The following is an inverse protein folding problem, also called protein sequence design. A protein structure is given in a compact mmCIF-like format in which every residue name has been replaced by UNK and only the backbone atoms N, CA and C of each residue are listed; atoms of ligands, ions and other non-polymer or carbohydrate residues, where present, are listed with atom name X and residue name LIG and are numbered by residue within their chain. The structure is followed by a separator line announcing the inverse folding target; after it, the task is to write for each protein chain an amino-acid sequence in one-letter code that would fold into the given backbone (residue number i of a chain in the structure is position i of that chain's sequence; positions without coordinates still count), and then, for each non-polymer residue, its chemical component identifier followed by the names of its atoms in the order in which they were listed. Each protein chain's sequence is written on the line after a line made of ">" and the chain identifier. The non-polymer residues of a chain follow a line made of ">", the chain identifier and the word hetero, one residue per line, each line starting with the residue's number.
data_IF_501863471472
#
_entry.id   IF_501863471472
#
_cell.length_a   1.000
_cell.length_b   1.000
_cell.length_c   1.000
_cell.angle_alpha   90.00
_cell.angle_beta   90.00
_cell.angle_gamma   90.00
#
_symmetry.space_group_name_H-M   'P 1'
#
loop_
_entity.id
_entity.type
_entity.pdbx_description
1 polymer ?
#
# COMPACT_ATOMS: atom_id res chain seq x y z
N UNK A 1 39.01 17.50 -20.69
CA UNK A 1 39.74 17.42 -22.40
C UNK A 1 40.09 15.78 -22.36
N UNK A 2 39.30 14.52 -22.76
CA UNK A 2 39.99 13.18 -23.63
C UNK A 2 40.40 12.65 -22.42
N UNK A 3 40.19 10.99 -22.88
CA UNK A 3 39.50 10.19 -23.40
C UNK A 3 40.18 8.66 -23.09
N UNK A 4 39.31 7.74 -23.09
CA UNK A 4 39.31 6.06 -23.51
C UNK A 4 41.13 5.46 -23.56
N UNK A 5 40.53 3.94 -22.58
CA UNK A 5 41.02 2.92 -23.26
C UNK A 5 42.42 2.24 -23.59
N UNK A 6 42.84 1.26 -23.09
CA UNK A 6 42.05 -0.38 -22.56
C UNK A 6 43.69 -1.10 -21.73
N UNK A 7 42.80 -1.99 -21.96
CA UNK A 7 42.23 -3.23 -22.39
C UNK A 7 41.80 -4.41 -21.40
N UNK A 8 40.02 -4.96 -21.73
CA UNK A 8 39.98 -6.36 -22.18
C UNK A 8 39.88 -7.82 -21.12
N UNK A 9 39.54 -7.72 -20.44
CA UNK A 9 38.74 -9.20 -19.81
C UNK A 9 37.34 -9.47 -20.17
N UNK A 10 37.01 -9.74 -21.22
CA UNK A 10 35.96 -11.28 -21.64
C UNK A 10 34.75 -10.90 -20.58
N UNK A 11 33.91 -9.92 -21.45
CA UNK A 11 32.33 -10.41 -21.49
C UNK A 11 32.33 -11.93 -21.56
N UNK A 12 31.63 -12.08 -20.46
CA UNK A 12 30.63 -13.55 -20.47
C UNK A 12 28.88 -12.60 -20.80
N UNK A 13 28.71 -12.64 -21.66
CA UNK A 13 27.25 -12.58 -21.71
C UNK A 13 26.30 -13.48 -20.57
N UNK A 14 25.27 -12.72 -20.31
CA UNK A 14 24.30 -12.65 -19.96
C UNK A 14 22.87 -13.71 -20.17
N UNK A 15 23.26 -14.75 -21.03
CA UNK A 15 22.33 -15.52 -21.88
C UNK A 15 22.32 -16.77 -20.55
N UNK A 16 22.20 -17.17 -19.60
CA UNK A 16 22.04 -17.86 -18.72
C UNK A 16 20.77 -18.00 -17.72
N UNK A 17 19.89 -18.52 -18.82
CA UNK A 17 18.56 -19.31 -17.78
C UNK A 17 17.22 -18.20 -17.49
N UNK A 18 16.99 -17.16 -18.57
CA UNK A 18 15.30 -17.17 -18.71
C UNK A 18 14.87 -18.18 -18.75
N UNK A 19 14.72 -19.57 -18.50
CA UNK A 19 14.33 -21.11 -18.68
C UNK A 19 14.10 -21.70 -17.49
N UNK A 20 13.49 -21.03 -16.67
CA UNK A 20 13.25 -21.38 -15.29
C UNK A 20 11.89 -21.27 -15.19
N UNK A 21 11.16 -19.81 -15.84
CA UNK A 21 10.38 -19.15 -15.32
C UNK A 21 8.88 -19.95 -16.27
N UNK A 22 9.17 -20.88 -17.26
CA UNK A 22 7.72 -21.67 -18.04
C UNK A 22 7.67 -22.84 -17.66
N UNK A 23 7.96 -23.69 -16.13
CA UNK A 23 7.32 -24.73 -15.85
C UNK A 23 6.14 -24.93 -15.48
N UNK A 24 5.72 -23.49 -15.02
CA UNK A 24 4.20 -23.18 -14.25
C UNK A 24 2.97 -23.88 -14.77
N UNK A 25 2.70 -25.63 -14.41
CA UNK A 25 1.60 -26.46 -14.50
C UNK A 25 0.54 -25.84 -14.46
N UNK A 26 -1.01 -25.67 -15.63
CA UNK A 26 -2.21 -25.64 -15.74
C UNK A 26 -3.03 -26.00 -14.17
N UNK A 27 -2.33 -25.07 -13.25
CA UNK A 27 -3.26 -24.67 -11.77
C UNK A 27 -3.86 -23.94 -11.71
N UNK A 28 -5.62 -24.29 -11.35
CA UNK A 28 -7.11 -23.29 -11.29
C UNK A 28 -6.37 -22.24 -9.99
N UNK A 29 -5.40 -22.52 -9.09
CA UNK A 29 -5.12 -21.31 -8.31
C UNK A 29 -4.46 -20.39 -8.20
N UNK A 30 -4.33 -20.35 -9.51
CA UNK A 30 -3.31 -19.26 -10.44
C UNK A 30 -3.53 -17.53 -9.81
N UNK A 31 -4.64 -17.16 -8.97
CA UNK A 31 -4.91 -15.86 -8.23
C UNK A 31 -4.11 -15.59 -7.43
N UNK A 32 -3.29 -15.99 -6.63
CA UNK A 32 -2.53 -15.41 -6.21
C UNK A 32 -1.42 -15.04 -6.30
N UNK A 33 -0.46 -15.71 -7.75
CA UNK A 33 0.38 -15.32 -8.49
C UNK A 33 0.20 -14.14 -9.39
N UNK A 34 -1.13 -13.87 -10.16
CA UNK A 34 -2.01 -13.17 -10.81
C UNK A 34 -2.07 -11.58 -9.01
N UNK A 35 -2.36 -11.52 -8.33
CA UNK A 35 -2.08 -10.30 -6.91
C UNK A 35 -0.48 -10.33 -7.38
N UNK A 36 0.20 -10.99 -6.96
CA UNK A 36 1.42 -10.65 -6.70
C UNK A 36 2.31 -9.94 -7.91
N UNK A 37 1.81 -10.59 -9.30
CA UNK A 37 2.49 -10.36 -10.15
C UNK A 37 1.72 -9.36 -10.86
N UNK A 38 0.57 -8.98 -11.03
CA UNK A 38 -0.26 -7.87 -11.26
C UNK A 38 0.13 -6.43 -10.13
N UNK A 39 0.20 -6.95 -8.81
CA UNK A 39 0.40 -5.85 -8.30
C UNK A 39 1.51 -5.28 -7.91
N UNK A 40 3.17 -6.05 -8.25
CA UNK A 40 3.86 -5.91 -8.60
C UNK A 40 4.11 -4.75 -10.21
N UNK A 41 3.58 -5.35 -11.12
CA UNK A 41 3.53 -4.46 -12.26
C UNK A 41 2.92 -3.33 -12.03
N UNK A 42 1.61 -3.13 -11.25
CA UNK A 42 0.58 -2.42 -11.04
C UNK A 42 1.63 -1.37 -10.43
N UNK A 43 2.01 -1.56 -9.36
CA UNK A 43 2.92 -1.26 -8.35
C UNK A 43 4.17 -0.35 -8.87
N UNK A 44 4.79 -1.16 -9.80
CA UNK A 44 6.02 -0.46 -10.35
C UNK A 44 5.72 0.58 -11.15
N UNK A 45 4.52 0.56 -12.13
CA UNK A 45 4.15 1.36 -12.90
C UNK A 45 3.60 2.23 -12.56
N UNK A 46 2.28 2.47 -11.24
CA UNK A 46 1.97 3.34 -10.60
C UNK A 46 3.52 4.06 -9.57
N UNK A 47 4.09 3.81 -8.90
CA UNK A 47 5.33 4.26 -8.54
C UNK A 47 6.21 5.05 -9.43
N UNK A 48 6.48 4.28 -11.01
CA UNK A 48 7.07 5.32 -12.12
C UNK A 48 6.08 6.40 -12.20
N UNK A 49 4.96 6.56 -12.37
CA UNK A 49 3.72 7.77 -12.70
C UNK A 49 3.78 8.38 -11.79
N UNK A 50 3.62 7.89 -10.30
CA UNK A 50 3.74 8.82 -9.20
C UNK A 50 4.92 9.69 -8.92
N UNK A 51 6.45 8.75 -9.47
CA UNK A 51 7.55 9.34 -9.81
C UNK A 51 7.89 10.45 -10.55
N UNK A 52 7.49 10.36 -11.84
CA UNK A 52 7.73 10.98 -13.03
C UNK A 52 6.37 12.66 -12.51
N UNK A 53 5.36 12.31 -11.59
CA UNK A 53 4.81 13.37 -11.15
C UNK A 53 5.12 14.05 -9.68
N UNK A 54 5.93 13.45 -9.00
CA UNK A 54 6.54 14.00 -7.61
C UNK A 54 7.67 14.84 -8.27
N UNK A 55 8.78 13.97 -9.85
CA UNK A 55 9.46 14.77 -10.55
C UNK A 55 9.45 16.06 -10.62
N UNK A 56 8.34 16.53 -11.15
CA UNK A 56 7.70 17.19 -11.77
C UNK A 56 7.50 18.71 -10.30
N UNK A 57 7.50 18.17 -9.48
CA UNK A 57 6.71 19.02 -8.22
C UNK A 57 8.25 19.15 -7.49
N UNK A 58 9.15 18.30 -7.38
CA UNK A 58 10.08 18.61 -6.66
C UNK A 58 10.69 20.05 -6.37
N UNK A 59 10.83 20.79 -7.04
CA UNK A 59 11.42 22.21 -7.14
C UNK A 59 10.61 23.23 -6.12
N UNK A 60 9.01 22.45 -5.90
CA UNK A 60 8.18 23.42 -4.83
C UNK A 60 8.53 22.82 -3.71
N UNK A 61 8.19 21.41 -3.63
CA UNK A 61 8.49 20.76 -2.10
C UNK A 61 9.33 20.63 -1.12
N UNK A 62 10.47 21.16 -1.83
CA UNK A 62 11.66 21.11 -1.36
C UNK A 62 12.41 22.73 -0.39
N UNK A 63 11.06 23.66 -0.61
CA UNK A 63 11.09 24.23 -0.26
C UNK A 63 10.00 24.44 0.79
N UNK A 64 8.98 23.79 0.91
CA UNK A 64 7.86 23.28 2.11
C UNK A 64 8.42 22.37 2.68
N UNK A 65 8.98 21.49 3.10
CA UNK A 65 9.84 20.46 3.78
C UNK A 65 10.34 21.00 4.75
N UNK A 66 11.10 22.16 5.24
CA UNK A 66 12.20 22.45 5.81
C UNK A 66 11.80 22.92 7.19
N UNK A 67 10.65 22.91 6.97
CA UNK A 67 9.78 23.43 8.46
C UNK A 67 8.61 22.69 9.02
N UNK A 68 8.62 21.46 8.88
CA UNK A 68 7.63 20.62 9.37
C UNK A 68 7.88 19.60 10.36
N UNK A 69 7.72 19.57 11.52
CA UNK A 69 8.10 18.71 12.62
C UNK A 69 7.67 17.27 12.53
N UNK A 70 7.62 16.03 12.91
CA UNK A 70 6.67 14.81 12.71
C UNK A 70 6.15 15.06 14.09
N UNK A 71 4.63 14.90 13.93
CA UNK A 71 3.74 14.71 14.81
C UNK A 71 3.65 13.40 15.98
N UNK A 72 3.34 13.82 17.19
CA UNK A 72 3.56 12.50 18.19
C UNK A 72 2.02 11.85 18.39
N UNK A 73 2.17 10.56 18.06
CA UNK A 73 0.70 9.88 18.18
C UNK A 73 -0.62 10.12 17.09
N UNK A 74 -0.80 9.29 16.68
CA UNK A 74 -2.35 9.29 15.79
C UNK A 74 -3.12 9.82 16.69
N UNK A 75 -4.41 10.78 16.02
CA UNK A 75 -5.41 11.23 16.95
C UNK A 75 -6.35 10.13 16.39
N UNK A 76 -7.21 9.91 17.81
CA UNK A 76 -8.06 8.70 17.75
C UNK A 76 -9.49 9.33 16.60
N UNK A 77 -10.11 8.33 15.97
CA UNK A 77 -10.75 8.55 14.61
C UNK A 77 -12.40 9.36 15.04
N UNK A 78 -12.60 9.95 14.36
CA UNK A 78 -14.00 10.93 14.29
C UNK A 78 -15.31 9.87 14.13
N UNK A 79 -16.09 10.57 14.45
CA UNK A 79 -17.49 9.22 14.21
C UNK A 79 -17.96 9.12 12.73
N UNK A 80 -17.99 7.95 12.58
CA UNK A 80 -18.49 7.66 11.35
C UNK A 80 -19.59 7.98 10.72
N UNK A 81 -19.61 7.86 9.02
CA UNK A 81 -20.42 7.98 8.44
C UNK A 81 -20.94 6.78 7.78
N UNK A 82 -22.03 6.41 8.80
CA UNK A 82 -22.68 4.68 8.35
C UNK A 82 -23.59 4.96 7.15
N UNK A 83 -23.04 4.50 6.18
CA UNK A 83 -23.79 4.21 5.07
C UNK A 83 -23.28 2.86 3.82
N UNK A 84 -24.03 2.36 3.49
CA UNK A 84 -23.78 1.30 2.59
C UNK A 84 -23.46 2.39 1.15
N UNK A 85 -22.57 2.13 0.62
CA UNK A 85 -22.83 3.08 -0.45
C UNK A 85 -22.80 1.84 -1.96
N UNK A 86 -23.47 2.15 -3.25
CA UNK A 86 -23.94 1.35 -3.86
C UNK A 86 -22.28 2.28 -5.72
N UNK A 87 -22.50 1.60 -6.45
CA UNK A 87 -21.85 2.19 -7.84
C UNK A 87 -22.70 3.35 -8.26
N UNK A 88 -23.85 3.35 -8.12
CA UNK A 88 -24.70 4.84 -8.75
C UNK A 88 -24.04 6.07 -7.73
N UNK A 89 -23.52 5.99 -6.14
CA UNK A 89 -22.69 6.84 -5.63
C UNK A 89 -21.64 7.11 -5.75
N UNK A 90 -20.88 6.23 -6.67
CA UNK A 90 -19.69 7.23 -7.16
C UNK A 90 -19.90 8.04 -8.75
N UNK A 91 -18.72 8.63 -8.48
CA UNK A 91 -17.77 9.30 -7.96
C UNK A 91 -18.36 10.09 -6.39
N UNK A 92 -17.92 9.76 -5.22
CA UNK A 92 -18.09 10.10 -3.87
C UNK A 92 -17.95 11.79 -3.39
N UNK A 93 -16.40 12.41 -4.35
CA UNK A 93 -16.09 13.68 -4.24
C UNK A 93 -17.75 14.77 -5.02
N UNK A 94 -18.22 14.35 -5.93
CA UNK A 94 -19.41 14.86 -6.70
C UNK A 94 -20.61 14.78 -5.83
N UNK A 95 -21.00 13.37 -5.60
CA UNK A 95 -22.10 12.68 -5.44
C UNK A 95 -22.57 13.39 -3.42
N UNK A 96 -21.43 13.05 -2.49
CA UNK A 96 -21.63 12.63 -1.43
C UNK A 96 -19.95 13.78 -0.64
N UNK A 97 -20.04 14.58 -1.15
CA UNK A 97 -18.74 15.36 -0.83
C UNK A 97 -19.23 15.81 1.28
N UNK A 98 -20.16 15.83 1.63
CA UNK A 98 -20.15 16.25 2.68
C UNK A 98 -19.90 14.91 3.59
N UNK A 99 -19.89 13.64 3.01
CA UNK A 99 -19.58 12.35 3.52
C UNK A 99 -17.85 12.42 3.39
N UNK A 100 -17.29 12.99 3.26
CA UNK A 100 -15.98 12.81 2.72
C UNK A 100 -15.05 13.10 4.19
N UNK A 101 -14.50 12.16 4.92
CA UNK A 101 -13.96 13.01 5.89
C UNK A 101 -12.35 12.85 5.87
N UNK A 102 -11.42 13.06 6.68
CA UNK A 102 -10.26 12.80 6.97
C UNK A 102 -9.86 11.74 8.13
N UNK A 103 -9.21 11.36 8.34
CA UNK A 103 -8.83 10.53 10.09
C UNK A 103 -9.07 11.64 10.78
N UNK A 104 -8.44 12.98 10.86
CA UNK A 104 -8.98 13.52 11.83
C UNK A 104 -10.46 14.26 11.57
N UNK A 105 -11.37 13.77 10.94
CA UNK A 105 -12.60 14.60 10.99
C UNK A 105 -12.55 15.98 10.15
N UNK A 106 -11.44 16.26 9.54
CA UNK A 106 -11.63 17.41 8.62
C UNK A 106 -12.16 17.04 7.30
N UNK A 107 -12.83 18.50 7.33
CA UNK A 107 -13.82 18.14 5.20
C UNK A 107 -12.78 18.51 4.23
N UNK A 108 -13.44 18.34 2.92
CA UNK A 108 -12.86 18.70 2.09
C UNK A 108 -12.37 20.04 1.76
N UNK A 109 -13.54 20.83 2.15
CA UNK A 109 -13.53 22.40 2.26
C UNK A 109 -12.45 22.65 2.87
N UNK A 110 -12.16 22.35 4.05
CA UNK A 110 -10.67 22.72 5.32
C UNK A 110 -10.10 22.56 4.54
N UNK A 111 -9.38 21.89 3.12
CA UNK A 111 -7.99 21.32 3.05
C UNK A 111 -7.48 22.40 1.97
N UNK A 112 -7.43 23.75 2.30
CA UNK A 112 -7.43 24.87 1.73
C UNK A 112 -5.78 25.41 1.92
N UNK A 113 -4.79 26.03 1.04
CA UNK A 113 -3.37 26.04 0.71
C UNK A 113 -3.44 27.36 1.86
N UNK A 114 -4.15 28.28 2.05
CA UNK A 114 -4.25 29.18 3.52
C UNK A 114 -4.36 28.39 4.75
N UNK A 115 -4.82 27.20 4.87
CA UNK A 115 -5.18 26.11 5.90
C UNK A 115 -3.69 25.67 5.95
N UNK A 116 -2.76 25.10 5.10
CA UNK A 116 -1.72 24.29 5.12
C UNK A 116 -0.63 25.54 5.66
N UNK A 117 -1.04 26.90 5.00
CA UNK A 117 -0.02 27.72 5.26
C UNK A 117 -0.07 28.25 6.53
N UNK A 118 -1.16 28.46 7.61
CA UNK A 118 -1.71 28.16 8.72
C UNK A 118 -1.12 27.21 9.60
N UNK A 119 -1.01 26.01 9.13
CA UNK A 119 -0.34 24.61 9.73
C UNK A 119 -1.92 24.19 10.63
N UNK A 120 -2.70 24.68 9.75
CA UNK A 120 -4.50 24.28 10.53
C UNK A 120 -4.40 22.76 9.90
N UNK A 121 -3.40 22.70 8.83
CA UNK A 121 -3.80 20.91 7.59
C UNK A 121 -2.37 21.05 7.62
N UNK A 122 -2.02 19.69 8.28
CA UNK A 122 -0.82 18.65 8.17
C UNK A 122 -0.71 17.58 6.99
N UNK A 123 0.14 17.01 7.76
CA UNK A 123 -0.11 15.64 6.28
C UNK A 123 -0.77 14.29 6.64
N UNK A 124 -0.92 14.58 8.18
CA UNK A 124 -2.15 13.55 8.91
C UNK A 124 -3.09 13.67 8.21
N UNK A 125 -3.60 14.91 8.03
CA UNK A 125 -5.11 15.24 7.47
C UNK A 125 -5.46 14.85 6.26
N UNK A 126 -4.33 15.00 5.08
CA UNK A 126 -4.47 14.62 3.83
C UNK A 126 -4.26 12.99 3.66
N UNK A 127 -4.36 11.60 4.52
CA UNK A 127 -4.52 10.81 4.31
C UNK A 127 -6.58 10.62 4.47
N UNK A 128 -6.25 9.48 3.57
CA UNK A 128 -7.91 8.74 3.41
C UNK A 128 -8.18 8.65 5.33
N UNK A 129 -9.39 8.19 5.03
CA UNK A 129 -9.84 7.96 6.21
C UNK A 129 -10.22 6.10 5.89
N UNK A 130 -10.66 5.13 7.04
CA UNK A 130 -10.92 3.93 6.99
C UNK A 130 -12.34 3.56 6.77
N UNK A 131 -13.23 4.68 7.27
CA UNK A 131 -14.78 4.81 6.72
C UNK A 131 -14.46 5.02 5.20
N UNK A 132 -13.76 5.94 4.35
CA UNK A 132 -13.79 6.03 2.81
C UNK A 132 -13.50 4.73 2.68
N UNK A 133 -12.43 4.26 2.75
CA UNK A 133 -11.81 2.76 2.21
C UNK A 133 -13.22 1.82 2.07
N UNK A 134 -13.79 2.32 2.95
CA UNK A 134 -15.04 0.73 3.23
C UNK A 134 -16.00 1.41 2.36
N UNK A 135 -16.07 2.43 2.55
CA UNK A 135 -17.41 3.01 1.14
C UNK A 135 -16.76 2.42 0.19
N UNK A 136 -15.80 3.08 -0.31
CA UNK A 136 -14.87 2.71 -1.92
C UNK A 136 -15.22 1.23 -1.90
N UNK A 137 -14.79 0.33 -0.71
CA UNK A 137 -15.07 -1.70 -0.58
C UNK A 137 -16.55 -1.61 -1.43
N UNK A 138 -17.57 -0.88 -0.50
CA UNK A 138 -19.16 -1.50 -1.01
C UNK A 138 -19.87 -1.13 -2.38
N UNK A 139 -18.96 -0.12 -2.78
CA UNK A 139 -18.74 0.16 -4.45
C UNK A 139 -18.75 -0.59 -5.14
N UNK A 140 -17.36 -0.95 -5.10
CA UNK A 140 -16.60 -1.96 -5.43
C UNK A 140 -17.17 -3.28 -5.63
N UNK A 141 -17.78 -3.80 -4.57
CA UNK A 141 -18.28 -4.92 -4.17
C UNK A 141 -19.45 -4.82 -5.07
N UNK A 142 -20.50 -3.82 -5.40
CA UNK A 142 -21.70 -3.36 -5.71
C UNK A 142 -21.63 -3.49 -7.48
N UNK A 143 -20.54 -2.91 -8.12
CA UNK A 143 -19.76 -3.26 -9.16
C UNK A 143 -19.49 -4.19 -9.54
N UNK A 144 -19.59 -5.56 -8.91
CA UNK A 144 -19.15 -6.72 -9.52
C UNK A 144 -17.73 -6.73 -9.46
N UNK A 145 -17.02 -5.81 -8.44
CA UNK A 145 -15.80 -6.51 -8.24
C UNK A 145 -15.18 -6.72 -7.30
N UNK A 146 -15.65 -7.77 -6.19
CA UNK A 146 -15.41 -8.30 -4.71
C UNK A 146 -14.44 -8.87 -4.56
N UNK A 147 -12.97 -8.88 -5.45
CA UNK A 147 -11.76 -8.71 -4.82
C UNK A 147 -11.39 -7.55 -4.53
N UNK A 148 -11.82 -6.56 -5.28
CA UNK A 148 -11.24 -5.20 -4.95
C UNK A 148 -11.29 -4.56 -3.77
N UNK A 149 -13.31 -4.62 -3.40
CA UNK A 149 -13.68 -4.66 -2.11
C UNK A 149 -12.75 -5.22 -0.62
N UNK A 150 -12.63 -6.54 -0.82
CA UNK A 150 -11.70 -7.22 -0.41
C UNK A 150 -10.68 -6.60 0.20
N UNK A 151 -9.74 -6.36 -1.05
CA UNK A 151 -8.50 -5.40 -0.96
C UNK A 151 -8.93 -4.26 -0.05
N UNK A 152 -9.43 -3.34 -0.33
CA UNK A 152 -10.06 -2.05 -0.08
C UNK A 152 -10.64 -1.94 1.16
N UNK A 153 -11.27 -3.55 1.86
CA UNK A 153 -11.63 -3.56 3.67
C UNK A 153 -10.03 -3.74 3.64
N UNK A 154 -9.16 -4.25 3.80
CA UNK A 154 -7.36 -4.77 4.23
C UNK A 154 -7.14 -3.28 4.18
N UNK A 155 -7.09 -3.00 3.21
CA UNK A 155 -6.49 -1.21 3.01
C UNK A 155 -6.99 -0.74 4.28
N UNK A 156 -8.40 -0.61 4.51
CA UNK A 156 -9.25 0.15 5.67
C UNK A 156 -8.55 0.03 7.62
N UNK A 157 -8.01 -1.28 7.59
CA UNK A 157 -7.26 -1.65 8.48
C UNK A 157 -5.66 -1.44 8.71
N UNK A 158 -5.33 -1.24 7.81
CA UNK A 158 -3.97 -0.55 7.74
C UNK A 158 -3.95 0.83 8.10
N UNK A 159 -4.73 1.72 7.65
CA UNK A 159 -4.86 3.23 8.20
C UNK A 159 -4.34 3.27 9.18
N UNK A 160 -4.23 2.84 10.37
CA UNK A 160 -4.04 2.77 11.97
C UNK A 160 -2.33 2.36 11.85
N UNK A 161 -2.22 1.54 10.98
CA UNK A 161 -0.43 0.90 11.10
C UNK A 161 0.41 2.39 10.72
N UNK A 162 1.38 2.49 11.37
CA UNK A 162 2.28 3.37 11.26
C UNK A 162 3.24 3.35 9.99
N UNK A 163 3.86 4.26 8.71
CA UNK A 163 4.23 4.50 7.35
C UNK A 163 5.34 3.28 7.51
N UNK A 164 6.13 3.40 8.47
CA UNK A 164 7.34 3.01 8.71
C UNK A 164 7.26 1.45 8.96
N UNK A 165 5.77 1.13 9.40
CA UNK A 165 6.00 -0.48 10.15
C UNK A 165 4.99 -0.91 9.06
N UNK A 166 4.28 -0.40 8.21
CA UNK A 166 3.90 -0.74 6.70
C UNK A 166 5.12 -1.01 5.73
N UNK A 167 6.14 -0.43 5.77
CA UNK A 167 7.33 -0.54 5.09
C UNK A 167 8.36 -1.72 5.52
N UNK A 168 8.34 -2.14 7.16
CA UNK A 168 9.01 -2.99 7.47
C UNK A 168 8.07 -4.33 7.49
N UNK A 169 6.68 -4.08 7.41
CA UNK A 169 6.11 -5.51 7.05
C UNK A 169 6.00 -5.71 5.83
N UNK A 170 5.96 -5.10 4.94
CA UNK A 170 6.37 -5.70 3.00
C UNK A 170 7.53 -5.92 3.37
N UNK A 171 8.28 -5.51 4.01
CA UNK A 171 9.87 -6.45 3.65
C UNK A 171 9.81 -7.33 4.32
N UNK A 172 9.12 -7.79 5.27
CA UNK A 172 9.33 -9.24 6.08
C UNK A 172 8.76 -10.43 5.07
N UNK A 173 7.30 -10.10 4.15
CA UNK A 173 6.62 -10.43 3.67
C UNK A 173 7.46 -10.71 2.03
N UNK A 174 8.36 -10.01 1.58
CA UNK A 174 9.56 -10.59 0.53
C UNK A 174 9.70 -12.27 1.01
N UNK A 175 10.12 -12.88 -0.30
CA UNK A 175 10.86 -14.44 -0.43
C UNK A 175 12.06 -14.34 0.49
N UNK A 176 12.94 -15.60 1.21
CA UNK A 176 13.73 -15.31 2.10
C UNK A 176 13.95 -14.40 3.36
N UNK A 177 13.00 -13.58 3.28
CA UNK A 177 13.54 -12.03 4.40
C UNK A 177 12.62 -12.53 6.13
N UNK A 178 12.00 -13.55 6.43
CA UNK A 178 11.45 -13.80 7.54
C UNK A 178 11.41 -15.31 7.48
N UNK A 179 11.47 -15.51 9.16
CA UNK A 179 11.11 -17.25 9.49
C UNK A 179 9.88 -16.73 9.92
N UNK A 180 9.11 -18.38 9.33
CA UNK A 180 7.88 -18.50 10.24
C UNK A 180 7.68 -17.85 11.75
N UNK A 181 8.20 -18.09 12.45
CA UNK A 181 7.84 -17.58 13.78
C UNK A 181 7.82 -15.75 13.74
N UNK A 182 8.71 -15.39 13.05
CA UNK A 182 8.65 -13.87 12.51
C UNK A 182 7.46 -13.37 11.96
N UNK A 183 6.73 -14.13 11.09
CA UNK A 183 5.73 -14.03 10.18
C UNK A 183 4.45 -13.97 10.90
N UNK A 184 4.38 -15.13 11.46
CA UNK A 184 3.38 -15.42 13.03
C UNK A 184 3.39 -14.35 14.16
N UNK A 185 4.53 -13.70 14.34
CA UNK A 185 4.34 -12.46 15.64
C UNK A 185 3.47 -11.41 14.86
N UNK A 186 3.90 -11.39 13.33
CA UNK A 186 3.75 -10.01 12.53
C UNK A 186 2.00 -10.03 12.56
N UNK A 187 2.02 -11.32 12.41
CA UNK A 187 0.18 -12.00 12.01
C UNK A 187 -0.52 -11.53 13.38
N UNK A 188 0.46 -11.78 14.70
CA UNK A 188 -0.27 -11.64 16.37
C UNK A 188 -0.61 -10.26 16.33
N UNK A 189 0.89 -9.45 16.58
CA UNK A 189 0.93 -7.92 16.06
C UNK A 189 -0.39 -7.32 15.60
N UNK A 190 -0.64 -7.41 13.91
CA UNK A 190 -1.43 -6.86 13.72
C UNK A 190 -2.71 -7.08 13.86
N UNK A 191 -3.35 -8.55 14.67
CA UNK A 191 -4.69 -8.20 15.34
C UNK A 191 -4.93 -7.66 16.90
N UNK A 192 -4.02 -7.56 17.37
CA UNK A 192 -3.74 -7.48 18.48
C UNK A 192 -3.83 -5.94 18.86
N UNK A 193 -2.45 -5.06 18.38
CA UNK A 193 -1.97 -4.23 18.29
C UNK A 193 -2.83 -2.66 17.27
N UNK A 194 -3.24 -3.50 15.93
CA UNK A 194 -3.53 -2.67 15.40
C UNK A 194 -5.16 -3.11 14.70
N UNK A 195 -5.94 -3.68 15.65
CA UNK A 195 -7.05 -4.39 15.39
C UNK A 195 -7.11 -4.56 13.81
N UNK A 196 -6.55 -5.15 12.76
CA UNK A 196 -6.17 -5.44 11.65
C UNK A 196 -6.60 -6.95 11.43
N UNK A 197 -7.70 -7.46 11.91
CA UNK A 197 -7.69 -9.39 11.76
C UNK A 197 -7.90 -9.60 10.01
N UNK A 198 -8.55 -9.13 8.84
CA UNK A 198 -8.07 -9.48 7.97
C UNK A 198 -6.43 -9.96 7.24
N UNK A 199 -5.79 -8.63 7.52
CA UNK A 199 -4.78 -8.37 7.29
C UNK A 199 -3.75 -9.71 7.53
N UNK A 200 -4.23 -9.98 9.48
CA UNK A 200 -3.07 -11.20 10.08
C UNK A 200 -4.23 -12.24 9.50
N UNK A 201 -5.15 -12.91 8.88
CA UNK A 201 -5.42 -14.02 8.57
C UNK A 201 -4.58 -13.87 7.21
N UNK A 202 -4.32 -12.95 6.20
CA UNK A 202 -3.84 -13.07 5.23
C UNK A 202 -2.54 -13.33 5.16
N UNK A 203 -1.73 -12.98 6.06
CA UNK A 203 -0.33 -13.07 6.78
C UNK A 203 -0.46 -14.61 7.39
N UNK A 204 -0.78 -15.11 7.77
CA UNK A 204 -1.33 -16.48 8.39
C UNK A 204 -1.17 -17.40 7.24
N UNK A 205 -2.48 -16.84 6.31
CA UNK A 205 -2.40 -17.67 4.93
C UNK A 205 -1.25 -18.18 3.83
N UNK A 206 -0.13 -16.43 4.00
CA UNK A 206 0.84 -16.59 3.40
C UNK A 206 2.13 -17.59 4.34
N UNK A 207 1.93 -17.59 5.07
CA UNK A 207 2.76 -18.55 5.99
C UNK A 207 2.67 -19.82 5.50
N UNK A 208 1.69 -20.32 5.75
CA UNK A 208 1.39 -21.56 5.05
C UNK A 208 2.00 -21.81 3.86
N UNK A 209 1.22 -20.95 2.62
CA UNK A 209 1.84 -20.90 1.36
C UNK A 209 3.35 -20.85 1.51
N UNK A 210 4.45 -20.14 1.88
CA UNK A 210 5.79 -20.10 2.34
C UNK A 210 6.02 -21.44 2.84
N UNK A 211 5.80 -21.68 4.01
CA UNK A 211 6.26 -23.28 3.73
C UNK A 211 5.99 -24.29 3.03
N UNK A 212 4.68 -24.52 1.90
CA UNK A 212 4.89 -25.55 1.03
C UNK A 212 5.79 -24.92 0.10
N UNK A 213 6.33 -23.58 -0.09
CA UNK A 213 7.36 -23.38 -1.10
C UNK A 213 8.43 -23.15 -0.77
N UNK A 214 9.04 -23.45 0.25
CA UNK A 214 10.47 -23.31 0.95
C UNK A 214 10.96 -21.88 0.53
N UNK A 215 10.28 -20.99 0.76
CA UNK A 215 10.24 -19.19 0.45
C UNK A 215 10.88 -18.61 1.68
N UNK A 216 10.75 -19.21 2.98
CA UNK A 216 10.89 -18.40 4.44
C UNK A 216 12.71 -18.15 4.69
N UNK A 217 12.91 -17.56 5.20
CA UNK A 217 14.23 -17.34 5.53
C UNK A 217 14.59 -18.83 6.10
N UNK A 218 15.75 -19.34 5.91
CA UNK A 218 16.73 -20.56 6.96
C UNK A 218 16.75 -19.64 7.88
N UNK A 219 16.33 -20.55 9.10
CA UNK A 219 16.61 -20.21 10.49
C UNK A 219 17.71 -21.00 10.86
#
# INVERSE_FOLDING_TARGET
>A
MTAWYGPNTRQKPLSFTLRKQNRFGKDKNLWHWRWCGRMANNVEALVAALAKELQQAAPVMETLVKDLKPAPNPPQPAPAASGQYTQQDYPMLEKHRDAIRTPTGKTVDDITLESVLEGKVTMADVRISPEMLRAQADIAQDAGKPAMGENLRRAAELTQVPDEEVIRMYDMLRPNRATKAQLLELAKTLETQYHAPMCAALVREAVEVYEKRGILKAG
#
